data_IF_104213578262
#
_entry.id   IF_104213578262
#
_cell.length_a   1.000
_cell.length_b   1.000
_cell.length_c   1.000
_cell.angle_alpha   90.00
_cell.angle_beta   90.00
_cell.angle_gamma   90.00
#
_symmetry.space_group_name_H-M   'P 1'
#
loop_
_entity.id
_entity.type
_entity.pdbx_description
1 polymer ?
#
# COMPACT_ATOMS: atom_id res chain seq x y z
N UNK A 1 -1.14 18.44 -22.48
CA UNK A 1 -1.47 19.57 -23.35
C UNK A 1 -0.82 19.65 -24.92
N UNK A 2 -0.87 19.56 -26.22
CA UNK A 2 -0.54 19.49 -27.50
C UNK A 2 -0.87 20.97 -28.20
N UNK A 3 -0.32 22.31 -28.24
CA UNK A 3 -0.73 23.43 -28.28
C UNK A 3 -2.15 23.92 -28.12
N UNK A 4 -2.29 23.80 -26.68
CA UNK A 4 -3.43 24.35 -25.73
C UNK A 4 -4.32 23.33 -26.05
N UNK A 5 -4.23 22.12 -26.66
CA UNK A 5 -5.40 21.35 -26.73
C UNK A 5 -5.14 19.59 -25.77
N UNK A 6 -5.76 19.25 -25.15
CA UNK A 6 -5.88 18.33 -24.22
C UNK A 6 -5.54 16.93 -25.47
N UNK A 7 -4.98 16.48 -25.59
CA UNK A 7 -4.11 15.04 -25.93
C UNK A 7 -4.46 14.11 -25.44
N UNK A 8 -5.38 12.77 -25.57
CA UNK A 8 -5.22 11.41 -25.30
C UNK A 8 -4.64 11.10 -26.15
N UNK A 9 -4.08 10.12 -25.41
CA UNK A 9 -3.01 9.11 -26.05
C UNK A 9 -4.22 7.26 -25.64
N UNK A 10 -4.03 6.86 -26.65
CA UNK A 10 -4.10 5.58 -26.06
C UNK A 10 -2.87 4.35 -25.61
N UNK A 11 -2.76 3.56 -25.18
CA UNK A 11 -1.07 2.53 -25.27
C UNK A 11 -2.66 0.88 -24.20
N UNK A 12 -1.76 -0.18 -24.96
CA UNK A 12 -1.74 -1.42 -24.10
C UNK A 12 -0.37 -1.46 -23.60
N UNK A 13 -0.60 -1.40 -22.21
CA UNK A 13 0.77 -1.82 -21.28
C UNK A 13 0.97 -3.48 -21.64
N UNK A 14 2.24 -4.09 -22.13
CA UNK A 14 2.58 -5.27 -21.85
C UNK A 14 3.42 -5.70 -20.24
N UNK A 15 3.55 -4.25 -19.45
CA UNK A 15 4.53 -4.36 -18.54
C UNK A 15 4.04 -3.44 -17.90
N UNK A 16 3.87 -3.21 -16.21
CA UNK A 16 3.76 -1.81 -15.53
C UNK A 16 4.93 -1.90 -14.42
N UNK A 17 5.81 -0.65 -14.36
CA UNK A 17 6.46 -0.45 -13.06
C UNK A 17 5.55 0.40 -11.81
N UNK A 18 5.40 -0.03 -10.64
CA UNK A 18 4.38 1.58 -9.91
C UNK A 18 5.45 1.64 -8.91
N UNK A 19 5.47 3.36 -9.34
CA UNK A 19 6.24 4.20 -8.36
C UNK A 19 6.08 4.77 -7.21
N UNK A 20 4.75 5.04 -7.10
CA UNK A 20 3.87 5.88 -6.39
C UNK A 20 2.58 5.14 -5.78
N UNK A 21 2.21 5.50 -4.77
CA UNK A 21 1.44 5.24 -3.74
C UNK A 21 0.21 4.98 -4.28
N UNK A 22 -0.40 4.18 -3.72
CA UNK A 22 -2.15 3.75 -4.33
C UNK A 22 -2.64 5.27 -3.58
N UNK A 23 -2.91 5.48 -2.50
CA UNK A 23 -3.00 6.84 -1.76
C UNK A 23 -2.43 7.94 -1.43
N UNK A 24 -2.35 9.03 -1.82
CA UNK A 24 -1.97 10.31 -1.62
C UNK A 24 -2.39 11.69 -1.59
N UNK A 25 -2.11 11.95 -0.19
CA UNK A 25 -3.07 13.53 -0.12
C UNK A 25 -4.01 13.91 -0.31
N UNK A 26 -5.13 12.54 -0.59
CA UNK A 26 -6.40 12.72 -0.62
C UNK A 26 -7.35 11.79 -1.63
N UNK A 27 -5.94 11.58 -2.58
CA UNK A 27 -5.97 10.64 -3.96
C UNK A 27 -5.98 9.51 -3.79
N UNK A 28 -6.95 8.50 -4.06
CA UNK A 28 -7.12 7.13 -4.13
C UNK A 28 -6.94 6.62 -5.47
N UNK A 29 -6.16 5.50 -6.31
CA UNK A 29 -5.81 5.28 -7.44
C UNK A 29 -6.24 3.78 -7.50
N UNK A 30 -6.85 3.69 -6.65
CA UNK A 30 -7.51 1.92 -6.37
C UNK A 30 -7.78 1.14 -7.24
N UNK A 31 -8.76 2.48 -8.20
CA UNK A 31 -9.50 1.99 -9.56
C UNK A 31 -8.57 1.86 -10.73
N UNK A 32 -7.43 2.35 -10.75
CA UNK A 32 -6.28 2.08 -11.88
C UNK A 32 -5.76 0.75 -11.59
N UNK A 33 -5.28 0.53 -10.24
CA UNK A 33 -4.80 -1.04 -9.86
C UNK A 33 -5.68 -1.78 -10.50
N UNK A 34 -7.06 -1.42 -10.38
CA UNK A 34 -8.21 -2.85 -10.47
C UNK A 34 -8.33 -3.16 -12.20
N UNK A 35 -8.07 -1.90 -12.72
CA UNK A 35 -8.11 -2.17 -14.10
C UNK A 35 -6.73 -2.29 -14.70
N UNK A 36 -5.79 -2.32 -14.17
CA UNK A 36 -4.58 -2.91 -14.73
C UNK A 36 -4.43 -4.81 -14.11
N UNK A 37 -5.49 -5.12 -13.11
CA UNK A 37 -5.45 -6.21 -13.13
C UNK A 37 -6.25 -7.27 -13.66
N UNK A 38 -7.35 -6.89 -13.62
CA UNK A 38 -8.42 -6.91 -14.94
C UNK A 38 -8.09 -7.27 -16.21
N UNK A 39 -7.27 -6.14 -16.82
CA UNK A 39 -6.33 -6.45 -18.28
C UNK A 39 -5.54 -7.20 -18.14
N UNK A 40 -5.03 -7.96 -17.51
CA UNK A 40 -4.42 -9.12 -16.70
C UNK A 40 -2.42 -8.54 -17.39
N UNK A 41 -2.20 -7.26 -16.48
CA UNK A 41 -0.86 -6.78 -16.93
C UNK A 41 -0.46 -7.13 -15.91
N UNK A 42 0.91 -7.27 -16.11
CA UNK A 42 1.95 -7.80 -15.27
C UNK A 42 2.72 -6.31 -14.56
N UNK A 43 3.18 -6.43 -13.18
CA UNK A 43 3.90 -5.86 -12.62
C UNK A 43 4.97 -5.87 -11.91
N UNK A 44 5.66 -4.81 -11.53
CA UNK A 44 6.75 -4.52 -10.50
C UNK A 44 6.18 -3.53 -9.69
N UNK A 45 5.84 -3.59 -7.89
CA UNK A 45 5.79 -5.33 -7.30
C UNK A 45 4.34 -5.57 -7.91
N UNK A 46 4.16 -6.75 -7.54
CA UNK A 46 3.21 -7.75 -7.78
C UNK A 46 1.90 -6.76 -7.43
N UNK A 47 0.33 -7.15 -8.76
CA UNK A 47 -0.56 -5.90 -7.93
C UNK A 47 -1.18 -6.54 -6.97
N UNK A 48 -1.19 -8.13 -6.57
CA UNK A 48 -1.44 -8.20 -5.23
C UNK A 48 -0.70 -7.63 -4.16
N UNK A 49 0.35 -7.57 -4.00
CA UNK A 49 1.24 -6.86 -2.88
C UNK A 49 1.39 -5.72 -2.79
N UNK A 50 0.79 -4.96 -3.82
CA UNK A 50 0.56 -3.15 -3.83
C UNK A 50 -1.03 -3.44 -3.73
N UNK A 51 -2.10 -4.29 -3.73
CA UNK A 51 -3.13 -4.01 -3.25
C UNK A 51 -3.05 -4.02 -1.66
N UNK A 52 -2.74 -5.37 -0.89
CA UNK A 52 -2.01 -5.57 0.41
C UNK A 52 -1.66 -4.57 1.11
N UNK A 53 -0.75 -3.30 0.09
CA UNK A 53 0.29 -2.80 0.75
C UNK A 53 -0.73 -1.46 1.46
N UNK A 54 -2.03 -1.17 1.04
CA UNK A 54 -2.81 -0.07 0.86
C UNK A 54 -3.09 0.51 2.52
N UNK A 55 -2.79 -0.69 3.25
CA UNK A 55 -2.90 -0.01 4.90
C UNK A 55 -1.47 -0.55 5.49
N UNK A 56 -1.23 0.55 6.20
CA UNK A 56 0.21 0.22 7.13
C UNK A 56 0.12 -0.73 8.15
N UNK A 57 -1.28 -0.62 8.77
CA UNK A 57 -1.14 -1.68 10.24
C UNK A 57 -1.42 -3.01 9.52
N UNK A 58 -2.00 -3.18 8.25
CA UNK A 58 -1.86 -4.54 7.73
C UNK A 58 -0.54 -5.37 6.85
N UNK A 59 -0.12 -4.35 6.38
CA UNK A 59 1.50 -4.07 6.71
C UNK A 59 1.94 -4.72 7.88
N UNK A 60 2.10 -4.09 8.73
CA UNK A 60 2.67 -4.10 10.20
C UNK A 60 2.17 -5.98 10.88
N UNK A 61 1.13 -6.25 10.84
CA UNK A 61 0.62 -7.50 11.05
C UNK A 61 1.60 -8.76 10.66
N UNK A 62 1.90 -8.32 9.26
CA UNK A 62 2.55 -9.46 8.43
C UNK A 62 3.99 -9.58 9.17
N UNK A 63 4.67 -8.02 9.52
CA UNK A 63 5.99 -7.97 10.51
C UNK A 63 5.80 -8.90 11.70
N UNK A 64 4.33 -8.52 12.34
CA UNK A 64 4.46 -9.11 13.96
C UNK A 64 4.63 -10.94 13.25
N UNK A 65 3.65 -11.38 12.45
CA UNK A 65 4.10 -12.59 12.34
C UNK A 65 5.27 -13.64 11.80
N UNK A 66 6.46 -12.25 11.30
CA UNK A 66 7.84 -12.39 11.23
C UNK A 66 8.61 -12.61 12.67
N UNK A 67 7.96 -11.79 13.39
CA UNK A 67 8.47 -11.67 14.82
C UNK A 67 7.97 -12.68 15.37
N UNK A 68 6.73 -13.63 15.47
CA UNK A 68 6.65 -14.69 16.57
C UNK A 68 7.37 -15.82 15.53
N UNK A 69 7.51 -15.87 14.19
CA UNK A 69 8.30 -16.90 13.83
C UNK A 69 9.79 -17.06 14.28
N UNK A 70 10.24 -15.66 14.16
CA UNK A 70 11.74 -15.42 14.36
C UNK A 70 12.61 -15.66 15.43
N UNK A 71 11.20 -14.88 16.57
CA UNK A 71 11.97 -14.27 17.87
C UNK A 71 12.68 -12.84 17.73
N UNK A 72 12.39 -12.19 18.96
CA UNK A 72 12.85 -10.20 19.12
C UNK A 72 14.48 -10.91 18.97
N UNK A 73 14.90 -11.50 19.07
CA UNK A 73 16.64 -11.15 19.02
C UNK A 73 16.80 -11.01 17.23
N UNK A 74 16.14 -11.37 16.50
CA UNK A 74 16.56 -11.97 15.11
C UNK A 74 15.85 -10.98 14.24
N UNK A 75 14.58 -10.68 15.00
CA UNK A 75 13.62 -9.61 14.46
C UNK A 75 13.51 -8.65 14.82
N UNK A 76 13.98 -7.70 15.44
CA UNK A 76 13.69 -6.62 16.50
C UNK A 76 12.71 -5.48 15.99
N UNK A 77 11.13 -6.00 15.91
CA UNK A 77 10.11 -5.32 15.47
C UNK A 77 9.70 -4.27 16.94
N UNK A 78 9.77 -3.04 16.66
CA UNK A 78 9.17 -1.92 18.05
C UNK A 78 7.77 -2.55 17.89
N UNK A 79 7.34 -2.19 19.18
CA UNK A 79 6.11 -2.76 20.13
C UNK A 79 5.58 -1.37 19.92
N UNK A 80 4.21 -1.73 18.89
CA UNK A 80 3.47 -1.20 18.74
C UNK A 80 1.85 -1.35 18.82
N UNK A 81 0.61 -0.14 19.24
CA UNK A 81 -0.74 -0.64 19.62
C UNK A 81 -0.92 -0.05 18.48
N UNK A 82 -2.48 -0.91 18.13
CA UNK A 82 -3.33 -0.73 17.14
C UNK A 82 -4.33 -0.41 17.40
N UNK A 83 -5.29 0.97 17.23
CA UNK A 83 -6.74 1.33 17.52
C UNK A 83 -7.62 1.44 16.22
N UNK A 84 -8.40 1.09 16.48
CA UNK A 84 -9.50 0.46 15.49
C UNK A 84 -9.68 1.85 15.22
N UNK A 85 -10.06 2.75 16.30
CA UNK A 85 -10.87 4.03 16.24
C UNK A 85 -9.99 5.08 17.51
N UNK A 86 -10.62 6.16 17.70
CA UNK A 86 -10.24 7.20 19.11
C UNK A 86 -10.73 6.66 19.86
N UNK A 87 -11.77 6.06 20.16
CA UNK A 87 -12.41 6.03 21.60
C UNK A 87 -11.53 4.63 22.22
N UNK A 88 -10.87 4.12 21.47
CA UNK A 88 -9.76 3.13 22.26
C UNK A 88 -8.73 3.52 22.73
N UNK A 89 -8.21 4.89 22.80
CA UNK A 89 -6.98 6.05 22.29
C UNK A 89 -7.38 6.25 24.42
N UNK A 90 -7.68 5.62 25.41
CA UNK A 90 -7.54 5.64 26.55
C UNK A 90 -6.61 5.91 27.66
N UNK A 91 -5.25 5.69 26.99
CA UNK A 91 -4.40 6.57 28.09
C UNK A 91 -2.97 6.30 27.08
N UNK A 92 -2.88 7.79 26.90
CA UNK A 92 -1.61 8.73 26.34
C UNK A 92 -0.66 7.68 26.63
N UNK A 93 0.72 7.12 25.87
CA UNK A 93 1.90 7.02 26.42
C UNK A 93 2.61 8.20 27.47
N UNK A 94 2.88 7.53 28.33
CA UNK A 94 3.29 8.18 29.71
C UNK A 94 4.95 8.45 28.81
N UNK A 95 5.32 9.27 28.65
CA UNK A 95 6.57 9.42 28.44
C UNK A 95 7.78 9.57 29.66
#
# INVERSE_FOLDING_TARGET
YRNGAKVVRSFKPDFVLIRQNLRDAGEDYKNILLALKFGGVPSINNINAIYNFQDKPWVFAHMMEIQKRLGKDNFPLIEQSYFPNHKEMLSAPRY
#
